data_IF_510436770617
#
_entry.id   IF_510436770617
#
_cell.length_a   1.000
_cell.length_b   1.000
_cell.length_c   1.000
_cell.angle_alpha   90.00
_cell.angle_beta   90.00
_cell.angle_gamma   90.00
#
_symmetry.space_group_name_H-M   'P 1'
#
loop_
_entity.id
_entity.type
_entity.pdbx_description
1 polymer ?
#
# COMPACT_ATOMS: atom_id res chain seq x y z
N UNK A 1 66.91 -56.27 -15.78
CA UNK A 1 67.53 -55.72 -14.98
C UNK A 1 66.15 -54.99 -14.44
N UNK A 2 66.10 -54.32 -13.39
CA UNK A 2 65.47 -53.88 -12.54
C UNK A 2 64.10 -53.99 -12.47
N UNK A 3 63.65 -54.30 -10.62
CA UNK A 3 62.57 -53.97 -10.53
C UNK A 3 62.47 -52.17 -10.03
N UNK A 4 61.20 -51.72 -9.72
CA UNK A 4 60.75 -50.94 -8.28
C UNK A 4 59.76 -50.13 -9.38
N UNK A 5 58.93 -49.57 -9.02
CA UNK A 5 58.20 -49.34 -7.31
C UNK A 5 56.92 -49.53 -7.25
N UNK A 6 56.09 -49.81 -6.11
CA UNK A 6 54.88 -49.93 -5.64
C UNK A 6 54.38 -48.44 -5.61
N UNK A 7 53.03 -47.96 -5.79
CA UNK A 7 52.26 -47.03 -4.90
C UNK A 7 50.54 -47.69 -5.42
N UNK A 8 50.03 -48.11 -4.55
CA UNK A 8 48.74 -48.05 -4.05
C UNK A 8 47.27 -47.12 -4.40
N UNK A 9 46.44 -47.58 -4.18
CA UNK A 9 45.31 -46.83 -4.70
C UNK A 9 44.26 -45.87 -3.94
N UNK A 10 43.73 -44.92 -4.82
CA UNK A 10 42.49 -44.54 -4.16
C UNK A 10 41.27 -44.68 -5.33
N UNK A 11 40.40 -45.58 -4.33
CA UNK A 11 39.36 -45.43 -4.98
C UNK A 11 38.49 -44.50 -4.28
N UNK A 12 37.81 -43.56 -5.50
CA UNK A 12 36.56 -42.39 -5.04
C UNK A 12 35.12 -42.85 -5.53
N UNK A 13 34.80 -43.35 -4.19
CA UNK A 13 33.65 -43.51 -4.29
C UNK A 13 32.44 -42.59 -4.49
N UNK A 14 31.97 -42.13 -5.51
CA UNK A 14 31.11 -41.24 -6.09
C UNK A 14 29.59 -41.84 -5.27
N UNK A 15 29.27 -41.10 -4.06
CA UNK A 15 28.18 -41.54 -3.05
C UNK A 15 27.34 -40.08 -3.75
N UNK A 16 26.46 -40.18 -4.46
CA UNK A 16 25.40 -39.35 -4.86
C UNK A 16 24.57 -38.97 -3.97
N UNK A 17 24.83 -37.74 -3.19
CA UNK A 17 23.71 -37.26 -2.12
C UNK A 17 22.57 -36.82 -2.83
N UNK A 18 21.66 -37.81 -3.15
CA UNK A 18 20.05 -37.36 -3.93
C UNK A 18 19.55 -36.26 -2.85
N UNK A 19 19.62 -34.85 -2.87
CA UNK A 19 18.82 -33.56 -2.23
C UNK A 19 17.18 -34.31 -2.77
N UNK A 20 16.93 -34.44 -2.55
CA UNK A 20 15.90 -34.46 -2.31
C UNK A 20 14.92 -33.24 -1.82
N UNK A 21 14.68 -32.24 -2.69
CA UNK A 21 14.03 -31.14 -2.03
C UNK A 21 12.63 -30.93 -1.32
N UNK A 22 12.55 -31.29 -0.13
CA UNK A 22 10.96 -31.17 0.16
C UNK A 22 10.58 -29.40 -0.28
N UNK A 23 10.03 -29.26 -0.83
CA UNK A 23 9.30 -27.62 -1.24
C UNK A 23 7.78 -27.79 -0.14
N UNK A 24 8.31 -27.03 1.04
CA UNK A 24 7.34 -27.10 2.14
C UNK A 24 6.37 -26.12 1.14
N UNK A 25 5.33 -26.51 0.81
CA UNK A 25 3.85 -25.58 0.51
C UNK A 25 3.86 -25.33 1.74
N UNK A 26 3.87 -23.78 1.74
CA UNK A 26 3.46 -22.67 2.72
C UNK A 26 2.26 -22.81 2.34
N UNK A 27 1.30 -23.48 3.03
CA UNK A 27 0.30 -23.29 3.75
C UNK A 27 -0.28 -22.12 3.74
N UNK A 28 -0.58 -20.83 2.52
CA UNK A 28 -1.43 -19.81 2.84
C UNK A 28 -2.54 -19.75 3.58
N UNK A 29 -2.34 -20.10 4.90
CA UNK A 29 -3.66 -19.61 5.25
C UNK A 29 -4.13 -17.66 5.19
N UNK A 30 -5.13 -18.47 3.94
CA UNK A 30 -5.99 -17.03 3.64
C UNK A 30 -7.06 -17.24 5.09
N UNK A 31 -6.81 -17.17 6.32
CA UNK A 31 -7.29 -16.29 7.08
C UNK A 31 -7.45 -15.04 6.38
N UNK A 32 -8.20 -14.72 5.68
CA UNK A 32 -8.75 -13.11 5.42
C UNK A 32 -8.96 -12.80 6.54
N UNK A 33 -8.25 -11.81 7.24
CA UNK A 33 -8.65 -10.82 8.02
C UNK A 33 -9.58 -9.95 7.74
N UNK A 34 -10.82 -10.47 8.40
CA UNK A 34 -11.65 -9.44 8.60
C UNK A 34 -11.43 -8.36 8.66
N UNK A 35 -11.19 -7.17 7.95
CA UNK A 35 -10.97 -6.03 8.23
C UNK A 35 -12.27 -5.35 8.22
N UNK A 36 -12.63 -4.08 9.25
CA UNK A 36 -13.78 -3.75 9.30
C UNK A 36 -13.27 -2.40 8.66
N UNK A 37 -14.07 -2.17 7.41
CA UNK A 37 -13.68 -0.90 6.37
C UNK A 37 -14.51 0.13 6.93
N UNK A 38 -13.66 1.44 6.84
CA UNK A 38 -14.42 2.68 7.90
C UNK A 38 -13.94 3.48 6.46
N UNK A 39 -15.02 4.31 6.74
CA UNK A 39 -14.87 5.69 5.13
C UNK A 39 -13.73 6.99 6.06
N UNK A 40 -12.31 6.65 5.46
CA UNK A 40 -11.49 7.56 5.57
C UNK A 40 -11.56 8.92 4.99
N UNK A 41 -13.01 9.38 4.33
CA UNK A 41 -13.51 10.23 3.65
C UNK A 41 -12.98 10.52 2.06
N UNK A 42 -12.70 11.76 1.37
CA UNK A 42 -12.45 11.94 0.11
C UNK A 42 -11.03 13.21 -0.18
N UNK A 43 -10.79 12.73 -1.69
CA UNK A 43 -9.84 13.47 -2.08
C UNK A 43 -10.41 13.49 -3.64
N UNK A 44 -10.43 15.16 -4.20
CA UNK A 44 -10.72 15.62 -5.26
C UNK A 44 -9.76 16.39 -5.82
N UNK A 45 -9.06 16.14 -7.13
CA UNK A 45 -8.51 17.16 -7.83
C UNK A 45 -9.41 17.23 -9.13
N UNK A 46 -9.83 18.49 -9.66
CA UNK A 46 -10.61 18.79 -10.57
C UNK A 46 -9.71 19.83 -11.38
N UNK A 47 -9.47 19.65 -12.68
CA UNK A 47 -8.85 21.03 -13.34
C UNK A 47 -9.60 21.50 -14.42
N UNK A 48 -10.95 21.29 -14.20
CA UNK A 48 -12.32 22.35 -15.02
C UNK A 48 -11.80 23.99 -14.44
N UNK A 49 -11.25 24.82 -15.62
CA UNK A 49 -10.87 26.22 -15.30
C UNK A 49 -10.13 26.15 -14.88
N UNK A 50 -9.12 25.74 -14.19
CA UNK A 50 -7.58 25.21 -12.99
C UNK A 50 -7.86 24.36 -12.69
N UNK A 51 -6.43 24.06 -11.41
CA UNK A 51 -6.36 23.33 -10.74
C UNK A 51 -7.15 23.34 -9.19
N UNK A 52 -7.63 22.44 -8.58
CA UNK A 52 -8.73 22.74 -8.11
C UNK A 52 -8.43 21.16 -6.62
N UNK A 53 -8.27 21.58 -5.96
CA UNK A 53 -7.69 20.51 -4.77
C UNK A 53 -8.65 20.91 -3.85
N UNK A 54 -9.31 19.16 -3.45
CA UNK A 54 -10.04 19.36 -2.00
C UNK A 54 -10.17 18.25 -1.32
N UNK A 55 -10.15 18.18 0.10
CA UNK A 55 -9.79 17.20 0.38
C UNK A 55 -11.28 17.24 1.62
N UNK A 56 -11.38 16.09 2.42
CA UNK A 56 -12.49 15.81 3.41
C UNK A 56 -12.18 14.46 4.03
N UNK A 57 -12.04 14.57 5.46
CA UNK A 57 -11.98 13.20 6.07
C UNK A 57 -13.03 13.15 6.60
N UNK A 58 -13.14 12.01 7.34
CA UNK A 58 -14.09 11.36 8.29
C UNK A 58 -14.02 10.98 9.46
N UNK A 59 -15.02 10.91 10.76
CA UNK A 59 -14.67 10.43 12.27
C UNK A 59 -15.27 8.87 12.16
N UNK A 60 -14.61 8.22 12.30
CA UNK A 60 -15.37 6.80 12.68
C UNK A 60 -15.39 7.01 14.61
N UNK A 61 -16.44 6.50 15.33
CA UNK A 61 -16.46 6.05 16.57
C UNK A 61 -17.30 4.91 17.24
N UNK A 62 -16.76 3.93 17.74
CA UNK A 62 -16.97 3.10 18.24
C UNK A 62 -16.39 2.38 19.49
N UNK A 63 -16.59 1.20 19.84
CA UNK A 63 -16.06 0.09 21.08
C UNK A 63 -14.43 -0.31 20.73
N UNK A 64 -13.79 -0.36 21.81
CA UNK A 64 -12.43 -1.17 21.76
C UNK A 64 -12.49 -3.10 21.35
N UNK A 65 -12.34 -3.17 19.90
CA UNK A 65 -12.26 -4.63 20.38
C UNK A 65 -10.96 -5.07 19.87
N UNK A 66 -10.05 -5.26 21.06
CA UNK A 66 -8.90 -6.16 21.03
C UNK A 66 -8.50 -7.02 19.66
N UNK A 67 -7.36 -7.05 18.90
CA UNK A 67 -6.85 -7.82 17.83
C UNK A 67 -8.01 -6.91 16.66
N UNK A 68 -8.77 -6.76 16.39
CA UNK A 68 -9.08 -5.83 15.52
C UNK A 68 -8.96 -5.05 14.35
N UNK A 69 -8.57 -5.34 13.34
CA UNK A 69 -8.30 -4.90 12.18
C UNK A 69 -8.91 -3.79 11.32
N UNK A 70 -8.90 -2.33 11.46
CA UNK A 70 -9.66 -1.37 10.39
C UNK A 70 -9.17 -1.35 8.87
N UNK A 71 -9.70 -1.35 7.88
CA UNK A 71 -9.37 -1.05 6.90
C UNK A 71 -9.66 0.82 6.38
N UNK A 72 -8.93 1.39 6.56
CA UNK A 72 -9.03 3.26 6.67
C UNK A 72 -9.63 3.12 4.82
N UNK A 73 -10.53 3.71 4.17
CA UNK A 73 -10.35 3.63 3.09
C UNK A 73 -10.70 5.11 2.73
N UNK A 74 -10.31 5.82 1.49
CA UNK A 74 -10.28 7.11 1.22
C UNK A 74 -10.83 7.17 -0.15
N UNK A 75 -11.94 7.64 -0.63
CA UNK A 75 -12.28 7.64 -2.24
C UNK A 75 -11.14 8.93 -2.86
N UNK A 76 -10.97 8.35 -4.11
CA UNK A 76 -10.07 9.53 -4.62
C UNK A 76 -10.82 9.31 -6.07
N UNK A 77 -10.58 10.97 -6.40
CA UNK A 77 -11.40 11.13 -8.13
C UNK A 77 -10.75 12.53 -8.65
N UNK A 78 -9.66 12.08 -9.65
CA UNK A 78 -9.01 12.75 -10.45
C UNK A 78 -9.85 12.94 -12.07
N UNK A 79 -10.87 14.53 -12.09
CA UNK A 79 -11.03 14.89 -13.25
C UNK A 79 -9.63 15.78 -14.19
N UNK A 80 -9.75 15.33 -15.10
CA UNK A 80 -8.97 15.93 -16.13
C UNK A 80 -9.75 17.07 -17.19
N UNK A 81 -9.07 17.70 -17.67
CA UNK A 81 -9.26 18.36 -18.43
C UNK A 81 -8.01 19.17 -19.40
N UNK A 82 -8.11 19.44 -20.54
CA UNK A 82 -7.04 19.96 -21.74
C UNK A 82 -6.46 21.42 -21.40
N UNK A 83 -7.29 21.99 -20.14
CA UNK A 83 -6.95 23.42 -20.40
C UNK A 83 -5.73 23.10 -18.67
N UNK A 84 -5.18 22.20 -18.02
CA UNK A 84 -3.91 22.20 -17.10
C UNK A 84 -3.27 20.68 -18.13
N UNK A 85 -1.84 20.59 -18.62
CA UNK A 85 -1.22 19.77 -19.39
C UNK A 85 0.29 19.40 -18.64
N UNK A 86 0.83 18.55 -18.71
CA UNK A 86 1.63 18.09 -18.17
C UNK A 86 2.21 18.16 -16.78
N UNK A 87 1.59 18.40 -16.13
CA UNK A 87 1.61 17.96 -14.05
C UNK A 87 1.55 16.32 -13.74
N UNK A 88 1.64 16.63 -12.67
CA UNK A 88 1.34 15.26 -11.81
C UNK A 88 0.56 15.57 -10.68
N UNK A 89 -0.57 15.26 -10.73
CA UNK A 89 -1.80 14.76 -9.49
C UNK A 89 -1.16 13.99 -8.93
N UNK A 90 -1.19 13.93 -7.39
CA UNK A 90 -0.93 13.03 -6.67
C UNK A 90 -1.93 13.32 -5.38
N UNK A 91 -2.33 11.78 -4.79
CA UNK A 91 -3.23 11.52 -3.77
C UNK A 91 -2.45 10.79 -2.79
N UNK A 92 -2.59 10.99 -1.66
CA UNK A 92 -1.96 10.52 -0.33
C UNK A 92 -2.49 10.13 0.73
N UNK A 93 -2.75 8.95 1.40
CA UNK A 93 -3.08 8.37 2.50
C UNK A 93 -1.97 8.41 3.23
N UNK A 94 -1.73 8.71 4.96
CA UNK A 94 -1.25 8.17 5.84
C UNK A 94 -2.00 7.91 7.22
N UNK A 95 -1.79 6.84 7.42
CA UNK A 95 -2.60 5.72 8.30
C UNK A 95 -2.03 5.94 10.10
N UNK A 96 -2.77 6.11 10.84
CA UNK A 96 -1.92 6.31 12.38
C UNK A 96 -0.83 5.75 12.64
N UNK A 97 -0.08 4.61 12.33
CA UNK A 97 1.06 4.09 12.39
C UNK A 97 2.16 4.21 11.43
N UNK A 98 2.21 5.22 10.56
CA UNK A 98 2.54 6.19 9.56
C UNK A 98 2.65 5.15 8.38
N UNK A 99 1.76 3.97 8.14
CA UNK A 99 1.42 3.88 6.43
C UNK A 99 1.57 4.51 5.79
N UNK A 100 1.50 4.43 4.43
CA UNK A 100 1.11 5.30 3.58
C UNK A 100 0.64 4.71 2.30
N UNK A 101 -0.49 5.07 1.64
CA UNK A 101 -0.89 4.75 0.65
C UNK A 101 -0.42 6.00 -0.34
N UNK A 102 -0.19 5.80 -1.97
CA UNK A 102 -0.22 7.00 -3.13
C UNK A 102 -0.92 6.34 -4.08
N UNK A 103 -0.90 7.74 -4.69
CA UNK A 103 -1.66 7.50 -6.16
C UNK A 103 -1.09 8.82 -6.99
N UNK A 104 0.15 8.68 -7.96
CA UNK A 104 -0.08 9.13 -8.70
C UNK A 104 -0.39 9.18 -10.22
N UNK A 105 -0.34 10.32 -10.85
CA UNK A 105 -1.01 10.32 -12.45
C UNK A 105 -0.48 11.29 -13.11
N UNK A 106 0.38 10.97 -14.30
CA UNK A 106 0.75 11.83 -14.91
C UNK A 106 0.01 12.69 -16.06
N UNK A 107 -0.73 13.80 -16.39
CA UNK A 107 -1.92 14.38 -17.01
C UNK A 107 -0.59 14.57 -18.22
N UNK A 108 -1.44 13.90 -19.56
CA UNK A 108 -0.83 13.65 -20.78
C UNK A 108 -1.53 14.59 -21.87
N UNK A 109 -0.92 15.51 -22.65
CA UNK A 109 -1.36 16.50 -23.39
C UNK A 109 -2.69 15.74 -24.36
N UNK A 110 -3.76 16.32 -24.86
CA UNK A 110 -4.76 15.52 -25.09
C UNK A 110 -5.49 14.25 -24.98
N UNK A 111 -4.87 13.68 -23.93
CA UNK A 111 -5.95 12.51 -23.70
C UNK A 111 -6.54 12.83 -22.29
N UNK A 112 -7.58 11.86 -22.12
CA UNK A 112 -8.49 12.08 -21.00
C UNK A 112 -7.64 10.98 -19.81
N UNK A 113 -6.96 11.55 -18.86
CA UNK A 113 -6.35 10.96 -18.04
C UNK A 113 -7.14 10.46 -16.32
N UNK A 114 -8.82 10.71 -16.54
CA UNK A 114 -9.44 10.86 -15.97
C UNK A 114 -9.26 9.41 -14.46
N UNK A 115 -9.49 9.73 -13.71
CA UNK A 115 -9.56 8.20 -12.87
C UNK A 115 -10.42 8.83 -11.32
N UNK A 116 -10.88 7.08 -10.94
CA UNK A 116 -11.72 7.44 -9.83
C UNK A 116 -10.88 6.31 -9.08
N UNK A 117 -11.24 5.79 -7.89
CA UNK A 117 -10.24 4.93 -6.86
C UNK A 117 -10.03 5.13 -5.34
N UNK A 118 -9.64 4.32 -4.93
CA UNK A 118 -9.54 4.34 -3.24
C UNK A 118 -8.00 4.12 -3.05
N UNK A 119 -7.51 4.74 -2.16
CA UNK A 119 -6.58 4.74 -1.10
C UNK A 119 -6.82 4.12 0.13
N UNK A 120 -5.86 3.39 -0.04
CA UNK A 120 -6.22 2.33 1.50
C UNK A 120 -4.94 1.87 2.44
N UNK A 121 -5.44 1.79 3.88
CA UNK A 121 -3.93 1.22 5.05
C UNK A 121 -4.51 0.51 6.03
N UNK A 122 -4.28 -0.52 6.00
CA UNK A 122 -4.82 -1.01 7.23
C UNK A 122 -4.22 -0.81 8.70
N UNK A 123 -4.97 -0.61 9.71
CA UNK A 123 -4.88 0.02 11.25
C UNK A 123 -5.26 -1.20 12.00
N UNK A 124 -4.21 -1.43 13.44
CA UNK A 124 -4.54 -2.27 14.29
C UNK A 124 -4.05 -1.75 15.59
N UNK A 125 -4.96 -1.29 16.20
CA UNK A 125 -5.12 -0.38 17.28
C UNK A 125 -4.47 -1.39 18.77
N UNK A 126 -3.43 -1.49 19.40
CA UNK A 126 -2.98 -1.62 20.52
C UNK A 126 -3.87 -1.66 22.12
N UNK A 127 -4.67 -0.81 21.86
CA UNK A 127 -5.50 0.10 23.25
C UNK A 127 -6.49 0.80 22.97
N UNK A 128 -7.73 1.01 23.60
CA UNK A 128 -8.91 2.02 23.27
C UNK A 128 -7.64 3.25 23.17
N UNK A 129 -8.45 4.63 22.39
CA UNK A 129 -7.48 5.57 22.38
C UNK A 129 -8.50 6.61 20.98
N UNK A 130 -7.75 7.83 20.87
CA UNK A 130 -8.11 8.07 19.43
C UNK A 130 -6.62 8.30 18.52
N UNK A 131 -6.89 8.01 17.28
CA UNK A 131 -6.28 7.63 16.19
C UNK A 131 -6.56 8.55 15.11
N UNK A 132 -5.28 9.03 13.85
CA UNK A 132 -5.51 9.55 13.43
C UNK A 132 -5.40 9.47 11.91
N UNK A 133 -5.62 9.84 10.85
CA UNK A 133 -4.67 9.51 9.55
C UNK A 133 -4.76 11.16 8.86
N UNK A 134 -4.15 11.22 7.86
CA UNK A 134 -3.73 12.52 7.29
C UNK A 134 -4.26 12.16 5.63
N UNK A 135 -4.92 12.84 4.96
CA UNK A 135 -5.46 12.66 3.69
C UNK A 135 -4.72 14.04 2.75
N UNK A 136 -3.88 13.79 1.81
CA UNK A 136 -3.84 14.84 0.75
C UNK A 136 -4.17 14.52 -0.33
N UNK A 137 -4.41 15.82 -1.32
CA UNK A 137 -3.98 15.72 -2.74
C UNK A 137 -3.23 17.01 -3.09
N UNK A 138 -2.31 17.06 -4.30
CA UNK A 138 -1.64 18.06 -4.75
C UNK A 138 -1.69 18.21 -6.30
N UNK A 139 -1.10 19.04 -6.75
CA UNK A 139 -1.07 19.02 -7.96
C UNK A 139 -0.62 20.78 -8.84
N UNK A 140 0.77 20.93 -9.03
CA UNK A 140 1.26 22.08 -9.39
C UNK A 140 1.69 22.35 -8.03
N UNK A 141 0.74 23.65 -7.74
CA UNK A 141 1.17 25.12 -6.79
C UNK A 141 -0.33 24.92 -5.62
N UNK A 142 -1.31 23.62 -6.56
CA UNK A 142 -2.52 23.99 -5.24
C UNK A 142 -2.08 21.96 -4.63
N UNK A 143 -2.85 22.36 -3.43
CA UNK A 143 -2.73 21.70 -2.44
C UNK A 143 -3.90 21.35 -1.46
N UNK A 144 -4.85 20.11 -1.00
CA UNK A 144 -5.73 20.32 0.14
C UNK A 144 -5.36 18.98 0.89
N UNK A 145 -5.86 19.09 2.29
CA UNK A 145 -5.39 18.19 3.58
C UNK A 145 -6.95 18.45 4.32
N UNK A 146 -6.77 17.07 5.02
CA UNK A 146 -7.78 17.03 6.00
C UNK A 146 -7.27 15.95 6.81
N UNK A 147 -7.86 15.84 7.80
CA UNK A 147 -7.47 14.99 9.26
C UNK A 147 -8.59 14.23 9.75
N UNK A 148 -8.70 12.78 9.65
CA UNK A 148 -9.88 12.12 10.51
C UNK A 148 -9.44 11.65 11.33
N UNK A 149 -10.61 10.94 11.91
CA UNK A 149 -10.29 10.14 13.69
C UNK A 149 -10.93 8.97 13.73
N UNK A 150 -10.19 7.79 14.16
CA UNK A 150 -10.62 6.96 14.98
C UNK A 150 -11.08 6.76 16.33
N UNK A 151 -12.07 6.88 16.87
CA UNK A 151 -11.96 6.85 18.51
C UNK A 151 -12.70 5.47 18.85
N UNK A 152 -11.91 4.76 19.51
CA UNK A 152 -12.08 3.49 20.14
C UNK A 152 -12.27 4.03 22.11
N UNK A 153 -13.45 3.26 21.95
CA UNK A 153 -13.76 3.30 23.78
C UNK A 153 -13.96 1.97 24.66
#
# INVERSE_FOLDING_TARGET
MKQKKMFGPCAVAVIGLLLVCMTVASVSAENGLHAVAINGGSLLINEDGGIDCTASADTYAGSYIPGVTYQIDVDCEYRDYNEVVGQTAQFRLEGPDGSVATKSIFDVPLINNNWKGKLSVPFTPASPGSYHWEITCSEGSESASARGDLILV
#
